data_IF_456582407326
#
_entry.id   IF_456582407326
#
_cell.length_a   1.000
_cell.length_b   1.000
_cell.length_c   1.000
_cell.angle_alpha   90.00
_cell.angle_beta   90.00
_cell.angle_gamma   90.00
#
_symmetry.space_group_name_H-M   'P 1'
#
loop_
_entity.id
_entity.type
_entity.pdbx_description
1 polymer ?
#
# COMPACT_ATOMS: atom_id res chain seq x y z
N UNK A 1 -8.94 41.63 -1.59
CA UNK A 1 -8.09 40.15 -2.27
C UNK A 1 -8.97 39.14 -1.73
N UNK A 2 -9.90 38.59 -3.07
CA UNK A 2 -10.98 37.48 -2.24
C UNK A 2 -10.79 36.23 -1.90
N UNK A 3 -10.65 35.45 -1.26
CA UNK A 3 -10.11 33.68 -0.81
C UNK A 3 -10.30 33.22 -2.48
N UNK A 4 -10.79 33.47 -3.43
CA UNK A 4 -10.87 32.42 -4.88
C UNK A 4 -10.11 32.74 -5.97
N UNK A 5 -9.22 34.21 -5.45
CA UNK A 5 -7.98 34.96 -6.30
C UNK A 5 -6.82 33.88 -5.45
N UNK A 6 -6.96 33.99 -3.91
CA UNK A 6 -5.66 33.53 -3.39
C UNK A 6 -5.12 31.80 -3.26
N UNK A 7 -6.34 31.10 -3.43
CA UNK A 7 -6.18 29.85 -3.86
C UNK A 7 -5.83 29.51 -5.11
N UNK A 8 -5.87 30.03 -6.36
CA UNK A 8 -5.71 29.91 -7.92
C UNK A 8 -3.87 30.17 -7.66
N UNK A 9 -3.43 31.44 -6.75
CA UNK A 9 -2.06 32.11 -6.87
C UNK A 9 -1.34 30.98 -6.26
N UNK A 10 -1.88 30.16 -5.40
CA UNK A 10 -1.43 29.31 -4.38
C UNK A 10 -1.12 28.03 -5.25
N UNK A 11 -2.63 27.55 -6.46
CA UNK A 11 -1.91 26.18 -6.94
C UNK A 11 -1.30 26.21 -8.01
N UNK A 12 -0.90 28.02 -8.57
CA UNK A 12 0.26 27.94 -9.37
C UNK A 12 1.68 27.89 -9.07
N UNK A 13 1.34 27.98 -7.89
CA UNK A 13 3.12 27.49 -7.71
C UNK A 13 3.35 26.60 -8.04
N UNK A 14 4.67 26.09 -8.38
CA UNK A 14 5.23 24.48 -9.03
C UNK A 14 4.86 23.67 -7.45
N UNK A 15 5.29 23.22 -6.85
CA UNK A 15 5.20 22.65 -5.59
C UNK A 15 4.00 22.44 -5.10
N UNK A 16 2.88 23.25 -4.95
CA UNK A 16 2.18 22.92 -4.42
C UNK A 16 0.89 21.90 -6.12
N UNK A 17 1.39 22.96 -7.26
CA UNK A 17 0.95 21.63 -8.00
C UNK A 17 1.46 20.40 -8.02
N UNK A 18 2.89 20.18 -7.80
CA UNK A 18 3.62 18.71 -7.56
C UNK A 18 2.93 18.14 -6.63
N UNK A 19 2.35 18.51 -5.24
CA UNK A 19 1.98 18.14 -4.38
C UNK A 19 0.85 17.77 -4.83
N UNK A 20 -0.23 18.17 -5.09
CA UNK A 20 -1.60 18.17 -5.59
C UNK A 20 -1.82 16.81 -6.68
N UNK A 21 -0.90 17.05 -7.81
CA UNK A 21 -0.90 15.74 -8.79
C UNK A 21 -0.22 14.59 -7.85
N UNK A 22 -0.06 14.54 -6.71
CA UNK A 22 0.50 13.28 -6.06
C UNK A 22 -0.27 13.12 -4.88
N UNK A 23 -1.94 13.53 -5.33
CA UNK A 23 -2.97 13.52 -4.16
C UNK A 23 -2.90 12.02 -3.33
N UNK A 24 -2.78 10.92 -4.37
CA UNK A 24 -3.25 9.60 -3.64
C UNK A 24 -1.50 9.14 -2.47
N UNK A 25 -0.48 9.66 -2.98
CA UNK A 25 0.58 9.77 -2.18
C UNK A 25 0.46 10.67 -1.25
N UNK A 26 -0.16 11.62 -0.99
CA UNK A 26 -0.80 12.73 0.06
C UNK A 26 -1.61 11.95 0.97
N UNK A 27 -2.48 11.38 0.35
CA UNK A 27 -3.63 10.85 1.00
C UNK A 27 -3.23 9.41 1.93
N UNK A 28 -2.15 8.82 1.14
CA UNK A 28 -1.69 7.86 1.75
C UNK A 28 -1.14 7.78 3.31
N UNK A 29 0.35 8.91 3.03
CA UNK A 29 0.38 9.48 4.42
C UNK A 29 -0.02 10.13 5.33
N UNK A 30 -1.29 10.78 5.31
CA UNK A 30 -2.27 11.08 6.28
C UNK A 30 -3.04 10.19 6.68
N UNK A 31 -3.68 9.10 6.25
CA UNK A 31 -4.37 8.19 6.69
C UNK A 31 -3.19 6.95 7.30
N UNK A 32 -2.02 6.70 6.82
CA UNK A 32 -1.29 6.08 8.19
C UNK A 32 -0.36 6.90 9.15
N UNK A 33 -0.48 7.92 9.28
CA UNK A 33 0.42 9.08 9.79
C UNK A 33 0.44 8.75 11.87
N UNK A 34 -0.69 7.78 12.57
CA UNK A 34 -1.38 7.35 13.05
C UNK A 34 -0.28 6.11 13.60
N UNK A 35 0.04 5.55 12.29
CA UNK A 35 0.71 4.06 12.31
C UNK A 35 2.62 4.23 12.63
N UNK A 36 2.99 5.86 12.10
CA UNK A 36 4.13 6.14 12.51
C UNK A 36 4.58 6.18 13.79
N UNK A 37 3.58 6.38 14.67
CA UNK A 37 3.63 6.72 15.86
C UNK A 37 3.42 5.22 16.95
N UNK A 38 2.51 4.25 16.11
CA UNK A 38 2.04 3.48 16.77
C UNK A 38 1.68 2.25 15.76
N UNK A 39 2.86 1.85 15.39
CA UNK A 39 2.66 0.63 14.28
C UNK A 39 1.79 -0.47 15.29
N UNK A 40 0.54 -0.68 14.23
CA UNK A 40 0.05 -2.01 14.88
C UNK A 40 0.23 -3.18 13.53
N UNK A 41 0.85 -4.26 13.93
CA UNK A 41 0.49 -5.48 12.78
C UNK A 41 -0.67 -5.61 12.22
N UNK A 42 -1.49 -5.24 10.86
CA UNK A 42 -2.54 -5.91 10.15
C UNK A 42 -2.67 -7.31 10.75
N UNK A 43 -3.99 -7.37 10.50
CA UNK A 43 -4.60 -8.78 10.24
C UNK A 43 -3.69 -9.30 9.08
N UNK A 44 -3.74 -10.21 8.91
CA UNK A 44 -2.88 -11.31 8.05
C UNK A 44 -4.11 -11.45 6.50
N UNK A 45 -5.75 -11.14 6.45
CA UNK A 45 -6.34 -11.25 5.91
C UNK A 45 -6.43 -10.31 4.88
N UNK A 46 -6.28 -8.64 5.38
CA UNK A 46 -6.11 -7.30 5.51
C UNK A 46 -5.09 -7.57 3.12
N UNK A 47 -4.35 -8.16 3.26
CA UNK A 47 -3.68 -8.41 2.30
C UNK A 47 -4.37 -9.07 1.13
N UNK A 48 -5.04 -10.14 1.95
CA UNK A 48 -5.45 -10.58 1.04
C UNK A 48 -7.07 -9.98 0.48
N UNK A 49 -7.66 -9.32 0.95
CA UNK A 49 -8.52 -8.32 0.31
C UNK A 49 -8.46 -7.40 -0.27
N UNK A 50 -7.20 -6.84 0.12
CA UNK A 50 -6.90 -5.48 -1.54
C UNK A 50 -6.02 -6.55 -2.67
N UNK A 51 -5.67 -7.68 -2.29
CA UNK A 51 -4.94 -8.47 -3.52
C UNK A 51 -6.40 -9.22 -4.25
N UNK A 52 -8.06 -9.30 -3.65
CA UNK A 52 -8.97 -9.77 -4.35
C UNK A 52 -9.20 -8.41 -4.94
N UNK A 53 -9.42 -7.16 -4.86
CA UNK A 53 -9.27 -5.98 -5.72
C UNK A 53 -8.55 -5.93 -6.89
N UNK A 54 -7.34 -6.84 -7.03
CA UNK A 54 -6.67 -6.99 -8.31
C UNK A 54 -7.45 -7.79 -9.53
N UNK A 55 -8.38 -8.67 -8.50
CA UNK A 55 -8.91 -9.76 -9.63
C UNK A 55 -10.13 -8.72 -10.20
N UNK A 56 -10.56 -8.17 -9.76
CA UNK A 56 -11.98 -7.07 -10.38
C UNK A 56 -11.35 -6.16 -11.65
N UNK A 57 -10.12 -5.78 -11.06
CA UNK A 57 -9.68 -4.33 -12.44
C UNK A 57 -8.94 -5.22 -13.55
N UNK A 58 -8.50 -6.72 -12.75
CA UNK A 58 -7.46 -7.45 -13.73
C UNK A 58 -8.29 -8.13 -14.36
N UNK A 59 -9.60 -8.26 -14.54
CA UNK A 59 -10.22 -9.51 -15.29
C UNK A 59 -9.47 -9.78 -16.68
N UNK A 60 -9.12 -8.71 -17.32
CA UNK A 60 -8.44 -8.76 -18.59
C UNK A 60 -7.65 -9.47 -18.84
N UNK A 61 -6.40 -9.71 -18.22
CA UNK A 61 -5.64 -10.37 -17.50
C UNK A 61 -5.53 -11.15 -16.42
N UNK A 62 -6.29 -12.62 -16.26
CA UNK A 62 -6.64 -13.14 -14.76
C UNK A 62 -5.34 -13.94 -14.58
N UNK A 63 -4.92 -14.42 -15.37
CA UNK A 63 -3.99 -15.79 -15.09
C UNK A 63 -2.90 -15.35 -13.82
N UNK A 64 -2.10 -14.05 -14.26
CA UNK A 64 -0.87 -13.54 -13.54
C UNK A 64 -1.71 -13.20 -12.33
N UNK A 65 -3.07 -12.34 -12.20
CA UNK A 65 -3.42 -12.11 -10.46
C UNK A 65 -4.02 -13.33 -9.92
N UNK A 66 -4.60 -14.03 -10.32
CA UNK A 66 -5.04 -15.25 -9.83
C UNK A 66 -3.71 -16.12 -9.04
N UNK A 67 -2.62 -15.99 -9.88
CA UNK A 67 -1.93 -16.54 -9.48
C UNK A 67 -0.78 -15.70 -7.87
N UNK A 68 -0.72 -14.28 -8.31
CA UNK A 68 -0.50 -13.45 -7.27
C UNK A 68 -1.56 -13.82 -6.08
N UNK A 69 -2.88 -13.79 -6.15
CA UNK A 69 -3.85 -14.15 -4.70
C UNK A 69 -3.18 -15.27 -4.63
N UNK A 70 -3.70 -16.13 -5.24
CA UNK A 70 -2.97 -17.88 -4.53
C UNK A 70 -1.74 -17.80 -4.10
N UNK A 71 -0.69 -16.70 -4.38
CA UNK A 71 0.43 -16.69 -3.31
C UNK A 71 0.30 -15.86 -1.96
N UNK A 72 -0.43 -14.81 -2.36
CA UNK A 72 -1.16 -14.03 -1.13
C UNK A 72 -1.89 -15.04 -0.32
N UNK A 73 -2.82 -16.36 -0.69
CA UNK A 73 -4.01 -16.87 -0.02
C UNK A 73 -2.74 -18.00 1.04
N UNK A 74 -1.78 -18.58 0.16
CA UNK A 74 -0.45 -19.54 0.72
C UNK A 74 0.45 -18.47 1.66
N UNK A 75 0.24 -17.49 1.46
CA UNK A 75 1.34 -16.17 2.76
C UNK A 75 0.32 -15.97 4.17
N UNK A 76 -0.95 -15.98 3.56
CA UNK A 76 -2.02 -16.04 4.93
C UNK A 76 -2.15 -16.98 5.55
N UNK A 77 -1.73 -17.99 4.81
CA UNK A 77 -2.06 -19.87 5.68
C UNK A 77 -0.59 -20.03 6.10
N UNK A 78 0.45 -19.64 5.78
CA UNK A 78 1.44 -19.72 6.31
C UNK A 78 1.97 -18.54 7.75
N UNK A 79 1.50 -17.55 7.82
CA UNK A 79 1.46 -16.94 8.68
C UNK A 79 1.02 -16.95 10.20
N UNK A 80 -0.81 -17.81 9.80
CA UNK A 80 -2.00 -18.49 10.27
C UNK A 80 -1.04 -19.30 11.29
N UNK A 81 -0.27 -19.92 10.53
CA UNK A 81 0.57 -21.61 10.66
C UNK A 81 1.29 -21.12 11.80
N UNK A 82 2.36 -20.15 11.26
CA UNK A 82 3.41 -19.54 12.25
C UNK A 82 3.00 -18.51 13.99
N UNK A 83 2.19 -18.85 13.76
CA UNK A 83 0.96 -17.97 14.70
C UNK A 83 1.62 -16.29 14.42
N UNK A 84 0.40 -15.58 14.33
CA UNK A 84 0.62 -14.09 13.78
C UNK A 84 1.65 -12.83 14.61
N UNK A 85 1.45 -13.44 16.20
CA UNK A 85 2.66 -12.60 17.02
C UNK A 85 3.31 -13.27 17.69
N UNK A 86 4.22 -14.08 16.13
CA UNK A 86 5.78 -15.11 16.99
C UNK A 86 6.37 -13.67 15.91
N UNK A 87 7.52 -13.87 15.93
CA UNK A 87 8.52 -13.12 15.30
C UNK A 87 8.56 -13.58 13.65
N UNK A 88 8.54 -15.07 13.70
CA UNK A 88 8.30 -15.31 11.85
C UNK A 88 7.13 -14.98 11.31
N UNK A 89 6.02 -15.16 12.59
CA UNK A 89 4.62 -14.56 12.02
C UNK A 89 4.95 -12.93 11.53
N UNK A 90 5.25 -12.31 12.00
CA UNK A 90 5.62 -10.67 11.85
C UNK A 90 6.27 -10.41 10.51
N UNK A 91 7.57 -11.30 10.45
CA UNK A 91 8.47 -11.33 9.51
C UNK A 91 7.63 -11.34 7.67
N UNK A 92 6.70 -12.44 8.26
CA UNK A 92 5.98 -12.96 6.96
C UNK A 92 5.23 -11.85 6.62
N UNK A 93 4.06 -11.39 7.84
CA UNK A 93 3.51 -9.53 7.32
C UNK A 93 4.37 -9.03 6.85
N UNK A 94 5.74 -8.75 7.45
CA UNK A 94 6.12 -7.27 6.63
C UNK A 94 6.45 -7.86 5.10
N UNK A 95 6.94 -8.94 5.03
CA UNK A 95 6.84 -9.56 3.68
C UNK A 95 6.34 -8.66 2.61
N UNK A 96 4.87 -10.26 3.15
CA UNK A 96 3.75 -9.76 2.37
C UNK A 96 3.16 -8.15 1.86
N UNK A 97 3.44 -6.91 3.21
CA UNK A 97 3.09 -5.66 3.11
C UNK A 97 4.22 -5.06 2.01
N UNK A 98 5.59 -5.23 2.03
CA UNK A 98 6.40 -4.69 1.03
C UNK A 98 6.22 -5.27 -0.29
N UNK A 99 5.95 -6.59 -0.03
CA UNK A 99 5.97 -7.73 -1.85
C UNK A 99 4.52 -6.53 -2.59
N UNK A 100 3.35 -6.36 -1.49
CA UNK A 100 2.38 -5.18 -2.00
C UNK A 100 3.26 -4.32 -2.74
N UNK A 101 3.83 -3.42 -1.48
CA UNK A 101 4.15 -2.02 -2.18
C UNK A 101 4.91 -2.17 -3.78
N UNK A 102 5.71 -3.37 -3.45
CA UNK A 102 6.51 -3.22 -5.12
C UNK A 102 5.62 -3.75 -6.22
N UNK A 103 4.85 -4.44 -5.97
CA UNK A 103 3.60 -5.15 -6.92
C UNK A 103 2.65 -3.70 -7.51
N UNK A 104 2.25 -3.19 -6.59
CA UNK A 104 1.63 -1.87 -6.41
C UNK A 104 2.77 -0.71 -7.35
N UNK A 105 4.01 -0.89 -7.30
CA UNK A 105 4.87 0.52 -7.43
C UNK A 105 4.46 -0.12 -9.40
N UNK A 106 5.15 -1.85 -9.86
CA UNK A 106 5.18 -1.74 -10.77
C UNK A 106 3.46 -1.82 -12.05
N UNK A 107 2.88 -2.20 -11.09
CA UNK A 107 1.43 -1.74 -11.67
C UNK A 107 1.16 0.15 -11.98
N UNK A 108 1.67 0.97 -11.13
CA UNK A 108 2.41 2.23 -10.96
C UNK A 108 2.82 2.79 -12.06
N UNK A 109 3.87 1.99 -12.13
CA UNK A 109 5.08 1.90 -13.41
C UNK A 109 4.72 2.11 -14.64
N UNK A 110 4.01 0.83 -14.60
CA UNK A 110 3.18 0.05 -16.12
C UNK A 110 2.14 0.79 -16.47
N UNK A 111 1.32 1.51 -15.75
CA UNK A 111 -0.16 2.35 -15.90
C UNK A 111 -1.09 0.98 -16.24
N UNK A 112 -0.84 -0.16 -15.30
CA UNK A 112 -2.03 -1.31 -15.72
C UNK A 112 -1.99 -1.79 -14.87
N UNK A 113 -3.61 -2.96 -15.32
CA UNK A 113 -4.25 -3.62 -14.43
C UNK A 113 -5.12 -2.94 -13.51
N UNK A 114 -5.00 -1.85 -12.89
CA UNK A 114 -5.57 -0.95 -11.72
C UNK A 114 -5.52 0.49 -12.00
N UNK A 115 -6.50 1.65 -11.95
CA UNK A 115 -5.76 2.90 -12.22
C UNK A 115 -4.79 3.22 -10.85
N UNK A 116 -4.17 4.33 -11.95
CA UNK A 116 -2.30 5.05 -11.94
C UNK A 116 -2.45 5.20 -9.77
N UNK A 117 -3.56 5.53 -9.64
CA UNK A 117 -3.69 6.53 -8.57
C UNK A 117 -3.99 5.59 -6.96
N UNK A 118 -4.94 4.45 -7.51
CA UNK A 118 -5.18 2.95 -6.98
C UNK A 118 -3.66 2.90 -6.51
N UNK A 119 -2.93 2.22 -7.22
CA UNK A 119 -1.50 1.52 -7.17
C UNK A 119 -0.47 2.71 -6.62
N UNK A 120 -0.61 4.11 -6.75
CA UNK A 120 0.39 5.09 -6.24
C UNK A 120 -0.07 5.14 -4.36
N UNK A 121 -1.91 5.21 -3.82
CA UNK A 121 -2.37 5.06 -2.71
C UNK A 121 -1.45 3.71 -2.21
N UNK A 122 -2.15 2.96 -2.58
CA UNK A 122 -1.75 1.66 -1.86
C UNK A 122 -0.23 1.39 -1.52
N UNK A 123 0.55 1.28 -2.72
CA UNK A 123 1.99 1.40 -2.53
C UNK A 123 2.95 1.99 -1.97
N UNK A 124 2.16 3.16 -2.01
CA UNK A 124 2.77 4.10 -0.26
C UNK A 124 1.76 3.38 0.84
N UNK A 125 0.50 3.52 1.18
CA UNK A 125 -0.08 2.85 2.24
C UNK A 125 0.75 1.80 2.87
N UNK A 126 0.97 0.40 1.69
CA UNK A 126 1.93 -0.65 1.88
C UNK A 126 3.24 -0.47 2.60
N UNK A 127 3.99 -0.04 1.62
CA UNK A 127 5.29 0.62 2.21
C UNK A 127 5.43 1.25 3.94
N UNK A 128 4.36 2.27 4.08
CA UNK A 128 4.88 2.43 5.42
C UNK A 128 3.96 1.77 6.37
N UNK A 129 3.22 0.87 6.24
CA UNK A 129 3.20 -0.30 7.24
C UNK A 129 4.46 -1.09 7.62
N UNK A 130 4.56 -1.63 6.34
CA UNK A 130 6.29 -2.61 6.10
C UNK A 130 7.19 -1.83 7.12
N UNK A 131 7.90 -0.39 6.78
CA UNK A 131 8.72 0.21 7.27
C UNK A 131 8.29 0.13 8.80
N UNK A 132 7.06 0.63 9.05
CA UNK A 132 6.65 1.51 10.61
C UNK A 132 6.82 0.20 11.94
N UNK A 133 6.58 -1.35 10.90
CA UNK A 133 6.73 -2.76 11.84
C UNK A 133 8.03 -2.58 11.77
N UNK A 134 8.84 -3.15 10.70
CA UNK A 134 10.45 -3.27 10.60
C UNK A 134 11.29 -2.53 11.76
N UNK A 135 10.79 -0.85 11.57
CA UNK A 135 11.29 -0.04 12.62
C UNK A 135 11.23 -0.34 13.91
N UNK A 136 9.85 -0.78 14.44
CA UNK A 136 9.61 -1.13 15.66
C UNK A 136 9.77 -2.66 16.45
N UNK A 137 9.70 -3.22 15.18
CA UNK A 137 10.25 -5.08 15.59
C UNK A 137 11.28 -5.38 15.42
N UNK A 138 12.70 -5.21 16.35
CA UNK A 138 13.65 -5.63 15.65
C UNK A 138 13.21 -7.42 15.25
N UNK A 139 13.83 -7.43 13.89
CA UNK A 139 14.16 -8.52 13.33
C UNK A 139 15.96 -8.47 14.09
N UNK A 140 16.63 -9.78 14.13
CA UNK A 140 17.45 -10.33 14.49
C UNK A 140 19.04 -10.24 13.93
#
# INVERSE_FOLDING_TARGET
>A
MTTHSAVRQLVRRPVVRAVLNRWPMVLALVITFDFWQAPVVPPAWTLLLVQAAYLFWGWRAPRVQLIVFGLYVALTAAVLLMAPFTFYGVGLIVFGWAAHAVWDLVHHVRNAVVPRWWSEFCGVFDLVIAVSILLVWPLP
#
